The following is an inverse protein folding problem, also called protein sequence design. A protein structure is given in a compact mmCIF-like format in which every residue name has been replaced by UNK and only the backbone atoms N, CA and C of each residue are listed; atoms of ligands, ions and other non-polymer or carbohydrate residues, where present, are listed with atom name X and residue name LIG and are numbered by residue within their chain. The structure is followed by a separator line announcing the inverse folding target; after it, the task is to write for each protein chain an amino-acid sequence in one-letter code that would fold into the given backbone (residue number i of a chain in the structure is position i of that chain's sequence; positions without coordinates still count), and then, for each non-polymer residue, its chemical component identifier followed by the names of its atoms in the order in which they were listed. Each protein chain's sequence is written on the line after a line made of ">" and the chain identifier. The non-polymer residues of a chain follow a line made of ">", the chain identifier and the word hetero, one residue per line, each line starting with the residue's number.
data_IF_070225941540
#
_entry.id   IF_070225941540
#
_cell.length_a   1.000
_cell.length_b   1.000
_cell.length_c   1.000
_cell.angle_alpha   90.00
_cell.angle_beta   90.00
_cell.angle_gamma   90.00
#
_symmetry.space_group_name_H-M   'P 1'
#
loop_
_entity.id
_entity.type
_entity.pdbx_description
1 polymer ?
#
# COMPACT_ATOMS: atom_id res chain seq x y z
N UNK A 1 17.83 -29.18 16.26
CA UNK A 1 18.44 -29.77 14.81
C UNK A 1 19.29 -28.34 14.35
N UNK A 2 20.32 -28.22 14.00
CA UNK A 2 21.39 -26.72 13.61
C UNK A 2 20.82 -26.44 12.68
N UNK A 3 20.03 -24.81 13.25
CA UNK A 3 20.53 -24.15 12.05
C UNK A 3 21.18 -23.47 11.87
N UNK A 4 21.92 -24.07 10.30
CA UNK A 4 23.02 -23.91 10.08
C UNK A 4 23.15 -22.08 9.73
N UNK A 5 24.82 -21.52 10.03
CA UNK A 5 25.19 -20.07 10.05
C UNK A 5 24.52 -19.70 8.52
N UNK A 6 23.90 -20.99 7.53
CA UNK A 6 23.54 -20.05 6.05
C UNK A 6 22.17 -20.51 5.94
N UNK A 7 21.49 -19.99 7.29
CA UNK A 7 19.95 -19.80 6.75
C UNK A 7 19.80 -18.60 5.53
N UNK A 8 19.39 -19.42 3.92
CA UNK A 8 19.96 -18.51 2.69
C UNK A 8 18.76 -17.71 2.83
N UNK A 9 19.28 -16.01 2.94
CA UNK A 9 18.49 -14.66 2.87
C UNK A 9 16.70 -15.25 1.99
N UNK A 10 16.56 -16.15 0.90
CA UNK A 10 15.50 -16.53 0.70
C UNK A 10 14.69 -17.38 1.29
N UNK A 11 15.50 -17.95 2.00
CA UNK A 11 14.34 -18.91 3.40
C UNK A 11 13.91 -18.60 4.40
N UNK A 12 14.73 -17.08 4.81
CA UNK A 12 14.23 -16.08 5.96
C UNK A 12 13.20 -15.26 5.05
N UNK A 13 13.45 -14.89 3.93
CA UNK A 13 12.35 -13.93 3.08
C UNK A 13 11.25 -14.64 3.11
N UNK A 14 11.53 -16.02 2.68
CA UNK A 14 10.35 -17.14 2.24
C UNK A 14 9.05 -16.90 3.28
N UNK A 15 9.81 -17.05 4.60
CA UNK A 15 9.01 -17.53 5.79
C UNK A 15 8.30 -15.91 6.39
N UNK A 16 9.35 -15.46 6.10
CA UNK A 16 8.44 -13.83 6.46
C UNK A 16 7.35 -13.67 5.69
N UNK A 17 7.49 -14.15 4.82
CA UNK A 17 6.26 -13.83 3.51
C UNK A 17 5.31 -14.84 3.37
N UNK A 18 5.11 -16.18 3.79
CA UNK A 18 4.48 -17.02 4.26
C UNK A 18 3.88 -16.42 5.26
N UNK A 19 4.53 -15.82 6.24
CA UNK A 19 3.53 -15.32 7.26
C UNK A 19 2.56 -14.26 7.28
N UNK A 20 3.24 -13.43 6.53
CA UNK A 20 2.45 -11.88 5.95
C UNK A 20 1.37 -12.02 5.03
N UNK A 21 1.71 -13.03 4.14
CA UNK A 21 0.22 -13.95 3.42
C UNK A 21 -0.74 -14.26 4.21
N UNK A 22 -0.52 -15.29 4.75
CA UNK A 22 -1.26 -15.84 5.81
C UNK A 22 -1.95 -15.22 6.51
N UNK A 23 -1.88 -13.79 7.32
CA UNK A 23 -2.11 -12.98 7.84
C UNK A 23 -3.43 -12.01 6.85
N UNK A 24 -2.53 -11.89 5.25
CA UNK A 24 -3.69 -10.80 4.70
C UNK A 24 -4.63 -11.79 3.61
N UNK A 25 -4.38 -12.78 3.62
CA UNK A 25 -5.17 -13.76 2.95
C UNK A 25 -6.81 -13.90 3.27
N UNK A 26 -6.97 -13.68 4.49
CA UNK A 26 -8.48 -13.76 4.42
C UNK A 26 -8.90 -12.50 4.57
N UNK A 27 -8.60 -11.56 4.18
CA UNK A 27 -8.82 -10.28 3.71
C UNK A 27 -8.80 -10.18 2.60
N UNK A 28 -8.75 -10.55 1.61
CA UNK A 28 -8.81 -10.52 -0.01
C UNK A 28 -9.86 -11.87 -0.27
N UNK A 29 -10.66 -12.07 0.37
CA UNK A 29 -11.52 -13.19 -0.15
C UNK A 29 -12.73 -12.87 -1.09
N UNK A 30 -12.83 -13.40 -2.29
CA UNK A 30 -13.78 -12.83 -3.24
C UNK A 30 -15.35 -12.65 -2.08
N UNK A 31 -15.95 -13.00 -1.34
CA UNK A 31 -17.13 -12.31 -0.52
C UNK A 31 -16.65 -11.04 0.29
N UNK A 32 -15.51 -10.57 0.36
CA UNK A 32 -14.59 -9.80 1.24
C UNK A 32 -14.60 -8.48 -0.29
N UNK A 33 -13.96 -8.80 -1.27
CA UNK A 33 -13.58 -8.09 -2.42
C UNK A 33 -15.33 -7.43 -2.98
N UNK A 34 -16.15 -8.51 -2.82
CA UNK A 34 -17.87 -8.38 -3.42
C UNK A 34 -18.01 -7.43 -2.32
N UNK A 35 -17.99 -7.14 -1.44
CA UNK A 35 -18.70 -6.36 -0.15
C UNK A 35 -17.93 -4.89 -0.77
N UNK A 36 -16.97 -4.57 -1.15
CA UNK A 36 -16.58 -3.08 -1.61
C UNK A 36 -16.84 -2.94 -3.29
N UNK A 37 -18.01 -3.74 -3.68
CA UNK A 37 -18.13 -2.99 -5.09
C UNK A 37 -19.08 -1.95 -5.04
N UNK A 38 -19.86 -1.78 -4.08
CA UNK A 38 -20.34 0.01 -3.79
C UNK A 38 -19.54 0.86 -4.07
N UNK A 39 -18.33 0.50 -3.62
CA UNK A 39 -17.63 1.62 -3.77
C UNK A 39 -16.89 1.88 -4.51
N UNK A 40 -16.08 0.99 -5.36
CA UNK A 40 -15.90 0.71 -6.96
C UNK A 40 -17.14 1.48 -7.95
N UNK A 41 -18.02 1.13 -7.46
CA UNK A 41 -19.32 1.71 -8.46
C UNK A 41 -19.49 3.19 -8.29
N UNK A 42 -19.56 4.11 -7.01
CA UNK A 42 -19.10 5.38 -6.83
C UNK A 42 -18.19 6.02 -6.92
N UNK A 43 -16.83 5.38 -7.25
CA UNK A 43 -15.56 5.95 -8.28
C UNK A 43 -16.25 6.08 -9.82
N UNK A 44 -16.38 4.62 -9.97
CA UNK A 44 -17.11 5.02 -11.87
C UNK A 44 -17.42 5.77 -12.01
N UNK A 45 -18.47 6.16 -11.23
CA UNK A 45 -19.60 7.53 -11.34
C UNK A 45 -18.58 8.72 -12.02
N UNK A 46 -17.57 8.95 -10.57
CA UNK A 46 -16.52 10.16 -10.95
C UNK A 46 -15.93 9.61 -12.40
N UNK A 47 -15.65 8.36 -12.41
CA UNK A 47 -14.70 8.29 -13.94
C UNK A 47 -15.74 8.82 -15.11
N UNK A 48 -16.84 8.52 -14.95
CA UNK A 48 -18.13 8.97 -16.33
C UNK A 48 -17.98 10.13 -16.27
N UNK A 49 -18.12 11.49 -15.05
CA UNK A 49 -18.60 12.52 -14.88
C UNK A 49 -16.73 13.03 -15.50
N UNK A 50 -15.64 12.68 -15.20
CA UNK A 50 -14.37 12.85 -16.16
C UNK A 50 -14.47 12.78 -17.33
N UNK A 51 -14.58 11.73 -17.62
CA UNK A 51 -15.28 11.01 -19.12
C UNK A 51 -15.72 12.27 -20.01
N UNK A 52 -16.99 12.49 -19.55
CA UNK A 52 -18.16 13.60 -20.54
C UNK A 52 -17.17 15.02 -20.15
N UNK A 53 -16.73 14.78 -19.23
CA UNK A 53 -16.16 17.05 -19.22
C UNK A 53 -14.24 16.88 -20.20
N UNK A 54 -13.98 16.03 -20.10
CA UNK A 54 -12.24 15.61 -20.93
C UNK A 54 -12.21 15.11 -21.85
N UNK A 55 -13.38 14.13 -22.84
CA UNK A 55 -13.01 14.22 -23.52
C UNK A 55 -13.61 14.94 -25.12
N UNK A 56 -14.34 15.83 -24.56
CA UNK A 56 -14.31 17.31 -25.46
C UNK A 56 -13.34 18.02 -25.60
N UNK A 57 -11.95 18.10 -25.00
CA UNK A 57 -10.62 18.43 -24.71
C UNK A 57 -9.58 17.82 -25.82
N UNK A 58 -10.22 16.60 -26.11
CA UNK A 58 -9.06 15.92 -27.00
C UNK A 58 -9.27 14.59 -26.61
N UNK A 59 -8.08 13.67 -27.17
CA UNK A 59 -7.92 12.17 -26.47
C UNK A 59 -7.00 12.43 -25.21
N UNK A 60 -7.63 11.14 -24.58
CA UNK A 60 -6.71 10.91 -23.10
C UNK A 60 -6.26 9.93 -22.68
N UNK A 61 -5.19 10.00 -22.26
CA UNK A 61 -3.91 9.06 -22.41
C UNK A 61 -4.53 7.48 -21.18
N UNK A 62 -4.42 6.20 -21.87
CA UNK A 62 -5.13 5.37 -21.26
C UNK A 62 -5.15 5.06 -20.30
N UNK A 63 -3.23 4.94 -19.34
CA UNK A 63 -2.78 4.81 -18.49
C UNK A 63 -3.25 5.37 -17.72
N UNK A 64 -2.53 6.69 -17.81
CA UNK A 64 -2.59 7.93 -16.49
C UNK A 64 -4.51 7.81 -16.62
N UNK A 65 -5.43 7.43 -16.92
CA UNK A 65 -6.61 7.71 -16.85
C UNK A 65 -6.87 6.56 -15.61
N UNK A 66 -6.27 5.15 -16.01
CA UNK A 66 -6.77 3.95 -15.21
C UNK A 66 -6.10 3.91 -14.40
N UNK A 67 -4.63 4.64 -14.03
CA UNK A 67 -4.27 5.41 -12.67
C UNK A 67 -4.86 6.00 -12.14
N UNK A 68 -5.06 7.05 -12.37
CA UNK A 68 -6.08 7.57 -11.64
C UNK A 68 -7.18 7.20 -11.17
N UNK A 69 -8.25 6.45 -11.63
CA UNK A 69 -9.31 5.46 -11.53
C UNK A 69 -8.85 4.21 -10.34
N UNK A 70 -7.68 3.58 -10.61
CA UNK A 70 -7.65 3.11 -9.27
C UNK A 70 -6.91 3.33 -8.25
N UNK A 71 -6.05 4.35 -8.27
CA UNK A 71 -6.09 5.58 -7.20
C UNK A 71 -6.82 5.58 -6.41
N UNK A 72 -8.35 6.06 -6.81
CA UNK A 72 -9.19 6.43 -6.28
C UNK A 72 -10.12 5.14 -5.67
N UNK A 73 -10.10 4.32 -6.30
CA UNK A 73 -10.50 2.75 -6.05
C UNK A 73 -10.26 2.63 -5.19
N UNK A 74 -8.15 2.54 -4.54
CA UNK A 74 -7.45 2.15 -3.82
C UNK A 74 -8.18 2.78 -2.26
N UNK A 75 -8.24 4.64 -2.23
CA UNK A 75 -8.53 5.11 -1.36
C UNK A 75 -9.83 4.97 -0.57
N UNK A 76 -10.50 4.40 -1.67
CA UNK A 76 -11.98 4.20 -1.20
C UNK A 76 -12.30 3.21 -0.28
N UNK A 77 -11.24 2.07 -0.92
CA UNK A 77 -12.01 0.41 -0.52
C UNK A 77 -11.42 0.43 0.68
N UNK A 78 -10.09 0.94 0.59
CA UNK A 78 -8.81 0.99 1.80
C UNK A 78 -9.20 1.10 3.13
N UNK A 79 -9.11 2.76 2.66
CA UNK A 79 -9.03 3.83 3.93
C UNK A 79 -10.52 4.40 4.25
N UNK A 80 -11.44 4.32 3.26
CA UNK A 80 -12.82 4.88 2.99
C UNK A 80 -12.65 6.63 2.84
N UNK A 81 -11.40 6.80 2.31
CA UNK A 81 -11.52 8.30 1.75
C UNK A 81 -11.78 8.24 0.27
N UNK A 82 -12.17 9.68 -0.33
CA UNK A 82 -11.98 10.16 -1.49
C UNK A 82 -10.75 10.39 -1.85
N UNK A 83 -10.09 9.56 -2.92
CA UNK A 83 -8.65 10.17 -3.45
C UNK A 83 -8.36 10.85 -4.28
N UNK A 84 -9.63 11.92 -5.04
CA UNK A 84 -9.78 13.09 -5.99
C UNK A 84 -8.95 12.68 -6.77
N UNK A 85 -8.28 11.79 -7.13
CA UNK A 85 -7.40 11.67 -8.43
C UNK A 85 -8.10 12.09 -10.07
N UNK A 86 -9.66 11.58 -9.89
CA UNK A 86 -9.99 12.16 -11.00
C UNK A 86 -10.98 13.67 -10.90
N UNK A 87 -10.45 14.72 -9.91
CA UNK A 87 -11.41 15.61 -9.66
C UNK A 87 -9.68 17.12 -9.82
N UNK A 88 -9.00 17.14 -10.08
CA UNK A 88 -7.63 17.45 -10.45
C UNK A 88 -7.44 18.56 -9.13
N UNK A 89 -8.38 18.09 -7.83
CA UNK A 89 -7.96 18.84 -6.71
C UNK A 89 -7.60 18.01 -5.58
N UNK A 90 -6.30 18.40 -5.46
CA UNK A 90 -5.21 17.72 -4.28
C UNK A 90 -5.31 16.05 -4.76
N UNK A 91 -4.47 15.60 -5.56
CA UNK A 91 -3.80 14.53 -5.91
C UNK A 91 -2.93 13.79 -5.06
N UNK A 92 -2.69 14.01 -4.41
CA UNK A 92 -1.71 13.53 -2.46
C UNK A 92 -1.21 11.95 -3.12
N UNK A 93 -2.48 10.97 -3.29
CA UNK A 93 -2.14 9.45 -3.43
C UNK A 93 -1.82 9.16 -4.42
N UNK A 94 -2.04 10.21 -5.71
CA UNK A 94 -1.52 9.49 -7.22
C UNK A 94 -0.04 10.03 -7.39
N UNK A 95 -0.02 11.70 -6.86
CA UNK A 95 1.55 12.12 -6.58
C UNK A 95 2.39 10.54 -6.24
N UNK A 96 2.04 10.16 -4.83
CA UNK A 96 2.75 9.21 -4.23
C UNK A 96 2.65 7.90 -5.26
N UNK A 97 2.14 7.63 -5.69
CA UNK A 97 1.58 6.46 -6.97
C UNK A 97 2.68 6.31 -7.55
N UNK A 98 3.14 7.86 -8.21
CA UNK A 98 3.91 7.64 -9.10
C UNK A 98 5.37 7.77 -8.49
N UNK A 99 5.56 7.30 -7.96
CA UNK A 99 6.87 6.84 -7.05
C UNK A 99 7.17 5.55 -7.37
N UNK A 100 5.70 5.16 -6.93
CA UNK A 100 5.49 3.33 -7.51
C UNK A 100 5.56 2.81 -9.09
N UNK A 101 4.59 3.77 -9.78
CA UNK A 101 4.21 3.34 -11.13
C UNK A 101 4.57 3.83 -12.38
N UNK A 102 5.63 4.95 -11.77
CA UNK A 102 6.24 5.73 -12.51
C UNK A 102 7.98 5.98 -12.34
N UNK A 103 8.58 4.38 -12.21
CA UNK A 103 9.93 4.80 -11.57
C UNK A 103 10.56 5.56 -12.91
N UNK A 104 11.46 6.32 -12.22
CA UNK A 104 12.91 7.41 -13.09
C UNK A 104 13.70 6.03 -12.98
N UNK A 105 15.05 6.68 -13.91
CA UNK A 105 16.23 5.68 -14.33
C UNK A 105 16.94 5.44 -13.16
N UNK A 106 16.95 6.25 -12.14
CA UNK A 106 17.76 5.78 -10.57
C UNK A 106 16.91 5.26 -10.00
N UNK A 107 15.27 5.64 -9.99
CA UNK A 107 14.40 4.65 -8.78
C UNK A 107 15.01 3.17 -9.44
N UNK A 108 15.04 2.74 -10.82
CA UNK A 108 15.12 1.61 -11.12
C UNK A 108 16.71 1.02 -10.48
N UNK A 109 17.54 1.67 -11.02
CA UNK A 109 18.54 1.68 -10.48
C UNK A 109 19.18 0.83 -8.74
N UNK A 110 18.11 1.88 -8.09
CA UNK A 110 18.46 1.54 -6.57
C UNK A 110 17.13 0.43 -6.49
N UNK A 111 16.48 -0.22 -7.04
CA UNK A 111 15.84 -1.46 -7.30
C UNK A 111 16.15 -2.74 -7.38
N UNK A 112 17.56 -2.42 -8.44
CA UNK A 112 18.21 -3.39 -8.96
C UNK A 112 19.57 -3.56 -7.86
N UNK A 113 20.02 -2.55 -7.58
CA UNK A 113 20.56 -2.48 -6.14
C UNK A 113 20.25 -3.22 -5.09
N UNK A 114 18.79 -2.89 -4.44
CA UNK A 114 18.20 -3.26 -3.48
C UNK A 114 18.16 -4.68 -3.57
N UNK A 115 17.61 -5.60 -4.91
CA UNK A 115 17.34 -6.78 -5.00
C UNK A 115 19.19 -7.63 -4.70
N UNK A 116 19.89 -7.06 -5.97
CA UNK A 116 20.92 -7.98 -6.06
C UNK A 116 22.09 -7.51 -4.95
N UNK A 117 22.32 -6.52 -4.55
CA UNK A 117 23.32 -6.29 -4.03
C UNK A 117 22.69 -5.39 -2.62
N UNK A 118 22.14 -5.73 -1.48
CA UNK A 118 21.59 -5.64 -0.82
C UNK A 118 22.53 -4.45 0.66
N UNK A 119 23.40 -5.33 0.57
CA UNK A 119 24.78 -4.30 1.29
C UNK A 119 25.52 -3.51 1.02
N UNK A 120 25.12 -3.18 -0.12
CA UNK A 120 25.75 -1.76 -0.95
C UNK A 120 24.65 -0.57 -1.02
N UNK A 121 23.67 -1.64 -0.87
CA UNK A 121 22.63 -0.55 -0.61
C UNK A 121 22.46 0.17 0.57
N UNK A 122 22.31 -0.81 1.40
CA UNK A 122 22.84 -0.49 2.94
C UNK A 122 23.46 0.31 3.44
N UNK A 123 24.84 0.25 3.00
CA UNK A 123 26.25 0.85 3.18
C UNK A 123 26.17 2.70 2.72
N UNK A 124 25.68 2.77 1.16
CA UNK A 124 24.98 4.16 0.43
C UNK A 124 23.96 4.40 1.28
N UNK A 125 23.62 4.00 2.44
CA UNK A 125 22.21 4.25 2.66
C UNK A 125 21.15 5.35 1.83
N UNK A 126 21.03 4.35 0.68
CA UNK A 126 19.95 4.15 -0.40
C UNK A 126 18.53 4.45 0.48
N UNK A 127 17.61 5.03 -0.20
CA UNK A 127 16.68 4.69 0.09
C UNK A 127 15.31 4.44 -0.80
N UNK A 128 14.38 3.29 -1.12
CA UNK A 128 13.62 3.22 -2.63
C UNK A 128 12.56 4.40 -2.32
N UNK A 129 11.89 4.82 -1.71
CA UNK A 129 10.62 5.71 -1.65
C UNK A 129 11.62 7.21 -1.18
N UNK A 130 10.45 8.06 -1.27
CA UNK A 130 11.28 9.44 -1.02
C UNK A 130 10.90 9.44 0.33
N UNK A 131 11.77 10.53 1.25
CA UNK A 131 11.17 11.11 2.36
C UNK A 131 9.74 11.57 2.96
N UNK A 132 9.03 11.98 1.72
CA UNK A 132 7.77 12.66 1.63
C UNK A 132 6.98 11.04 1.78
N UNK A 133 7.02 10.46 0.51
CA UNK A 133 6.01 9.14 0.73
C UNK A 133 6.15 8.61 2.13
N UNK A 134 7.33 8.14 2.65
CA UNK A 134 7.58 7.57 4.29
C UNK A 134 7.05 8.28 4.76
N UNK A 135 7.09 9.44 4.91
CA UNK A 135 6.58 10.54 6.18
C UNK A 135 5.10 10.30 6.21
N UNK A 136 4.48 10.57 4.88
CA UNK A 136 3.15 10.36 4.71
C UNK A 136 2.65 9.04 5.29
N UNK A 137 2.62 7.72 4.98
CA UNK A 137 2.26 7.02 5.14
C UNK A 137 2.55 6.69 6.64
N UNK A 138 3.24 7.36 6.88
CA UNK A 138 3.79 6.90 8.99
C UNK A 138 2.82 7.89 9.72
N UNK A 139 2.19 8.93 9.14
CA UNK A 139 1.59 9.93 9.70
C UNK A 139 0.08 9.15 9.22
N UNK A 140 -0.48 8.78 8.03
CA UNK A 140 -1.13 9.02 7.79
C UNK A 140 -2.11 7.59 7.91
N UNK A 141 -1.29 6.23 8.25
CA UNK A 141 -2.06 5.16 8.60
C UNK A 141 -2.63 5.35 9.77
N UNK A 142 -1.36 5.67 10.90
CA UNK A 142 -2.34 6.15 12.34
C UNK A 142 -3.21 6.50 12.77
N UNK A 143 -3.49 7.42 11.86
CA UNK A 143 -4.40 8.29 12.07
C UNK A 143 -6.01 7.82 11.42
N UNK A 144 -5.84 6.81 9.82
CA UNK A 144 -7.13 6.29 9.41
C UNK A 144 -7.34 5.51 10.56
N UNK A 145 -6.59 4.54 11.30
CA UNK A 145 -7.16 3.74 12.14
C UNK A 145 -7.48 3.81 13.41
N UNK A 146 -7.35 4.86 14.11
CA UNK A 146 -7.32 6.12 15.13
C UNK A 146 -8.56 6.08 14.77
N UNK A 147 -8.99 7.00 13.77
CA UNK A 147 -10.53 7.68 13.40
C UNK A 147 -11.38 6.75 13.10
N UNK A 148 -11.35 5.30 12.52
CA UNK A 148 -11.75 4.47 12.40
C UNK A 148 -12.61 4.06 13.67
N UNK A 149 -11.36 3.63 14.66
CA UNK A 149 -11.86 3.18 16.14
C UNK A 149 -12.54 4.20 16.89
N UNK A 150 -12.16 5.09 17.14
CA UNK A 150 -12.84 6.49 17.69
C UNK A 150 -14.47 6.73 17.02
N UNK A 151 -14.33 6.53 15.93
CA UNK A 151 -15.75 6.95 15.19
C UNK A 151 -16.96 6.18 15.27
N UNK A 152 -16.55 4.58 15.41
CA UNK A 152 -17.42 3.59 15.53
C UNK A 152 -18.39 3.00 14.49
N UNK A 153 -17.87 4.58 13.47
CA UNK A 153 -18.27 3.83 12.13
C UNK A 153 -18.03 2.67 11.47
N UNK A 154 -19.07 1.67 10.88
CA UNK A 154 -18.96 0.36 9.99
C UNK A 154 -18.76 0.47 8.66
N UNK A 155 -17.93 0.23 7.64
CA UNK A 155 -17.55 0.01 6.20
C UNK A 155 -17.19 -1.31 6.16
N UNK A 156 -18.03 -1.60 5.02
CA UNK A 156 -17.30 -3.00 4.44
C UNK A 156 -15.99 -2.75 3.42
N UNK A 157 -14.96 -1.74 4.67
CA UNK A 157 -13.17 -1.48 3.64
C UNK A 157 -12.40 -2.60 4.38
N UNK A 158 -11.30 -2.54 3.55
CA UNK A 158 -10.27 -3.21 3.85
C UNK A 158 -9.79 -2.78 5.16
N UNK A 159 -9.48 -1.41 5.66
CA UNK A 159 -9.27 -1.03 7.04
C UNK A 159 -10.25 -2.13 8.13
N UNK A 160 -11.31 -1.91 7.86
CA UNK A 160 -12.23 -2.51 8.72
C UNK A 160 -11.94 -3.96 8.85
N UNK A 161 -11.80 -4.91 7.86
CA UNK A 161 -11.77 -6.03 7.77
C UNK A 161 -10.43 -6.53 8.73
N UNK A 162 -9.69 -5.89 8.11
CA UNK A 162 -8.09 -5.51 9.26
C UNK A 162 -7.88 -5.24 11.01
N UNK A 163 -9.17 -4.76 10.84
CA UNK A 163 -9.31 -4.37 12.59
C UNK A 163 -9.90 -5.50 12.85
N UNK A 164 -10.55 -6.12 12.45
CA UNK A 164 -11.74 -7.23 12.51
C UNK A 164 -10.27 -8.75 12.52
N UNK A 165 -9.88 -8.56 11.67
CA UNK A 165 -8.81 -9.65 11.90
C UNK A 165 -7.90 -9.39 13.26
N UNK A 166 -7.55 -8.21 13.50
CA UNK A 166 -6.79 -8.15 14.57
C UNK A 166 -7.45 -8.20 15.99
N UNK A 167 -8.81 -8.39 15.81
CA UNK A 167 -9.60 -8.57 17.16
C UNK A 167 -9.57 -9.92 17.33
N UNK A 168 -9.73 -10.68 16.30
CA UNK A 168 -9.74 -12.27 16.22
C UNK A 168 -8.30 -13.09 16.77
N UNK A 169 -7.14 -12.40 16.76
CA UNK A 169 -6.14 -12.90 17.21
C UNK A 169 -5.18 -13.27 15.87
N UNK A 170 -5.56 -12.71 14.83
CA UNK A 170 -4.77 -12.80 13.65
C UNK A 170 -3.69 -12.02 13.26
N UNK A 171 -3.33 -11.23 13.79
CA UNK A 171 -2.87 -9.72 14.33
C UNK A 171 -2.06 -9.67 15.41
N UNK A 172 -0.79 -9.88 15.79
CA UNK A 172 0.17 -9.75 16.66
C UNK A 172 0.95 -10.73 17.15
N UNK A 173 1.94 -11.55 16.46
CA UNK A 173 3.30 -11.70 17.67
C UNK A 173 3.39 -10.21 18.20
N UNK A 174 3.59 -10.23 19.69
CA UNK A 174 3.85 -9.40 20.38
C UNK A 174 5.67 -9.18 19.57
N UNK A 175 6.23 -7.56 18.74
CA UNK A 175 6.91 -7.14 18.77
C UNK A 175 7.76 -7.44 20.14
N UNK A 176 8.09 -7.99 20.35
CA UNK A 176 9.54 -7.63 21.91
C UNK A 176 9.89 -6.75 21.42
N UNK A 177 10.12 -5.31 22.36
CA UNK A 177 10.90 -4.22 22.62
C UNK A 177 12.60 -4.10 22.06
N UNK A 178 12.91 -5.33 22.28
CA UNK A 178 14.43 -5.54 22.21
C UNK A 178 14.65 -6.42 21.33
N UNK A 179 13.77 -6.76 20.17
CA UNK A 179 14.89 -7.22 18.72
C UNK A 179 14.82 -6.12 17.48
N UNK A 180 16.54 -5.84 18.52
CA UNK A 180 17.58 -5.42 17.49
C UNK A 180 17.30 -4.64 16.56
N UNK A 181 17.31 -2.83 16.54
CA UNK A 181 17.39 -1.89 15.58
C UNK A 181 18.11 -2.54 14.23
N UNK A 182 18.95 -3.73 13.79
CA UNK A 182 19.49 -4.04 12.56
C UNK A 182 18.64 -4.73 11.96
N UNK A 183 17.13 -5.58 12.27
CA UNK A 183 16.04 -5.64 11.09
C UNK A 183 15.31 -4.66 10.24
N UNK A 184 15.28 -3.46 11.02
CA UNK A 184 14.53 -2.31 10.71
C UNK A 184 15.25 -1.62 9.44
N UNK A 185 16.16 -2.82 8.88
CA UNK A 185 16.91 -2.09 7.53
C UNK A 185 16.97 -2.71 6.14
N UNK A 186 15.25 -3.71 6.27
CA UNK A 186 15.07 -4.28 4.71
C UNK A 186 13.37 -3.82 4.82
N UNK A 187 12.89 -2.46 5.43
CA UNK A 187 11.34 -2.10 4.99
C UNK A 187 11.97 -0.78 5.19
N UNK A 188 11.88 -0.65 3.63
CA UNK A 188 11.75 0.85 3.22
C UNK A 188 13.42 1.76 2.76
#
# INVERSE_FOLDING_TARGET
>A
MKVGLFGSVFGVLLERWKESRSQLTPALTSSRIKGMIPFMLEVSKDLKNYLDRELSKGPLEAKDLAARYTTDNLASCEFGIHGRALSDVDDTFRKLGKEIFDPSFLTNIKFVLQLYFPGIFNILKLRMFSKKFHKFFKEFVPEAVSKRETSGVTRNDFLQILLQLKQKGGIYSEENPNENENERKFVC
#
